data_IF_408097090880
#
_entry.id   IF_408097090880
#
_cell.length_a   1.000
_cell.length_b   1.000
_cell.length_c   1.000
_cell.angle_alpha   90.00
_cell.angle_beta   90.00
_cell.angle_gamma   90.00
#
_symmetry.space_group_name_H-M   'P 1'
#
loop_
_entity.id
_entity.type
_entity.pdbx_description
1 polymer ?
#
# COMPACT_ATOMS: atom_id res chain seq x y z
N UNK A 1 19.62 -52.08 8.43
CA UNK A 1 19.89 -51.92 7.09
C UNK A 1 20.99 -50.78 6.77
N UNK A 2 21.95 -51.30 6.40
CA UNK A 2 22.29 -50.06 5.62
C UNK A 2 22.01 -49.38 4.45
N UNK A 3 22.00 -48.22 4.05
CA UNK A 3 21.81 -47.80 2.65
C UNK A 3 22.34 -48.42 1.33
N UNK A 4 23.25 -49.35 1.31
CA UNK A 4 23.74 -49.93 0.90
C UNK A 4 23.41 -51.46 0.55
N UNK A 5 22.53 -52.07 1.70
CA UNK A 5 22.14 -53.51 1.53
C UNK A 5 20.55 -53.44 0.58
N UNK A 6 20.08 -51.90 -0.74
CA UNK A 6 19.28 -51.50 -1.16
C UNK A 6 20.05 -51.44 -2.37
N UNK A 7 19.80 -52.58 -3.07
CA UNK A 7 20.21 -52.29 -4.86
C UNK A 7 19.20 -51.53 -5.13
N UNK A 8 19.85 -49.82 -4.62
CA UNK A 8 19.08 -49.19 -5.90
C UNK A 8 20.05 -48.74 -7.50
N UNK A 9 19.20 -48.65 -8.02
CA UNK A 9 19.62 -47.60 -9.67
C UNK A 9 20.32 -46.64 -9.53
N UNK A 10 21.32 -46.46 -10.31
CA UNK A 10 22.43 -45.16 -10.20
C UNK A 10 21.74 -44.17 -11.12
N UNK A 11 21.12 -44.39 -11.96
CA UNK A 11 20.13 -43.52 -12.67
C UNK A 11 18.69 -43.29 -12.50
N UNK A 12 18.28 -42.57 -11.64
CA UNK A 12 16.70 -42.67 -11.45
C UNK A 12 16.07 -41.55 -11.79
N UNK A 13 15.62 -41.80 -13.08
CA UNK A 13 14.68 -40.44 -13.70
C UNK A 13 13.19 -41.10 -12.58
N UNK A 14 12.29 -39.78 -13.04
CA UNK A 14 11.26 -39.81 -12.20
C UNK A 14 10.06 -41.10 -12.50
N UNK A 15 10.46 -42.07 -13.35
CA UNK A 15 8.92 -43.13 -13.77
C UNK A 15 9.63 -44.22 -13.28
N UNK A 16 10.62 -44.67 -12.89
CA UNK A 16 10.85 -45.77 -12.07
C UNK A 16 11.09 -45.80 -10.80
N UNK A 17 11.05 -44.95 -9.73
CA UNK A 17 10.80 -44.80 -8.57
C UNK A 17 9.45 -45.21 -8.48
N UNK A 18 8.53 -44.50 -8.75
CA UNK A 18 7.18 -45.55 -8.26
C UNK A 18 7.17 -46.65 -8.61
N UNK A 19 8.08 -47.76 -9.69
CA UNK A 19 7.99 -48.68 -9.52
C UNK A 19 8.80 -49.47 -8.53
N UNK A 20 10.04 -49.25 -7.98
CA UNK A 20 10.71 -49.26 -7.14
C UNK A 20 10.46 -49.01 -5.64
N UNK A 21 9.34 -48.13 -5.51
CA UNK A 21 8.21 -48.02 -3.97
C UNK A 21 7.70 -48.79 -4.17
N UNK A 22 6.79 -49.20 -5.13
CA UNK A 22 5.75 -50.19 -5.26
C UNK A 22 6.49 -51.63 -4.77
N UNK A 23 7.52 -51.89 -5.17
CA UNK A 23 8.05 -53.48 -4.75
C UNK A 23 8.61 -53.72 -3.47
N UNK A 24 9.20 -52.17 -2.90
CA UNK A 24 9.38 -51.98 -1.63
C UNK A 24 8.51 -51.68 -0.59
N UNK A 25 7.25 -51.50 -0.40
CA UNK A 25 6.19 -51.47 -0.11
C UNK A 25 5.82 -52.65 0.48
N UNK A 26 6.00 -53.68 -0.94
CA UNK A 26 5.30 -55.00 -0.86
C UNK A 26 5.94 -55.75 0.25
N UNK A 27 7.56 -56.15 0.22
CA UNK A 27 8.73 -56.22 0.82
C UNK A 27 8.90 -55.73 1.90
N UNK A 28 8.99 -53.90 2.55
CA UNK A 28 9.14 -53.82 3.58
C UNK A 28 8.11 -52.63 4.00
N UNK A 29 7.30 -53.03 4.43
CA UNK A 29 5.56 -52.15 4.35
C UNK A 29 6.23 -50.82 5.81
N UNK A 30 6.76 -51.24 7.04
CA UNK A 30 7.76 -49.99 7.45
C UNK A 30 8.56 -49.30 6.72
N UNK A 31 9.29 -49.70 5.74
CA UNK A 31 10.14 -48.87 4.77
C UNK A 31 9.50 -48.20 4.00
N UNK A 32 8.30 -48.32 3.42
CA UNK A 32 7.42 -47.65 2.95
C UNK A 32 6.69 -46.53 3.84
N UNK A 33 5.75 -46.84 5.00
CA UNK A 33 5.52 -46.19 5.75
C UNK A 33 6.33 -45.00 6.10
N UNK A 34 7.49 -45.40 6.65
CA UNK A 34 8.66 -43.76 7.17
C UNK A 34 8.92 -43.12 5.53
N UNK A 35 8.82 -43.76 4.29
CA UNK A 35 9.38 -43.24 3.59
C UNK A 35 8.14 -41.97 3.05
N UNK A 36 7.10 -42.89 3.33
CA UNK A 36 6.10 -41.37 2.58
C UNK A 36 5.33 -40.33 3.95
N UNK A 37 5.61 -40.86 5.40
CA UNK A 37 5.03 -40.52 6.28
C UNK A 37 6.31 -40.23 7.30
N UNK A 38 7.73 -39.65 7.28
CA UNK A 38 8.50 -39.10 8.01
C UNK A 38 8.80 -37.85 8.25
N UNK A 39 8.16 -36.82 7.13
CA UNK A 39 8.01 -35.49 7.53
C UNK A 39 6.85 -35.15 8.24
N UNK A 40 5.70 -35.74 7.93
CA UNK A 40 4.67 -35.34 9.35
C UNK A 40 5.25 -36.05 11.27
N UNK A 41 5.98 -36.99 11.09
CA UNK A 41 6.86 -37.34 12.13
C UNK A 41 7.72 -36.23 12.81
N UNK A 42 8.47 -35.81 11.59
CA UNK A 42 9.64 -34.67 12.06
C UNK A 42 9.24 -33.49 12.22
N UNK A 43 7.72 -33.13 11.85
CA UNK A 43 6.89 -32.18 12.19
C UNK A 43 6.04 -32.11 13.35
N UNK A 44 6.55 -32.89 14.16
CA UNK A 44 5.41 -33.15 15.54
C UNK A 44 6.56 -32.35 16.36
N UNK A 45 5.79 -32.17 17.85
CA UNK A 45 6.90 -31.69 19.08
C UNK A 45 7.58 -32.57 19.35
N UNK A 46 8.64 -32.40 19.07
CA UNK A 46 10.12 -33.26 19.41
C UNK A 46 10.48 -33.18 20.90
N UNK A 47 9.90 -34.28 21.27
CA UNK A 47 10.16 -34.67 22.66
C UNK A 47 11.92 -35.16 23.21
N UNK A 48 12.96 -35.18 22.34
CA UNK A 48 14.36 -35.01 22.71
C UNK A 48 14.82 -35.01 20.97
N UNK A 49 16.07 -34.07 21.12
CA UNK A 49 17.53 -34.65 20.57
C UNK A 49 17.65 -35.21 18.79
N UNK A 50 16.46 -34.92 18.36
CA UNK A 50 16.07 -35.40 16.50
C UNK A 50 16.67 -33.80 16.09
N UNK A 51 16.92 -32.42 16.58
CA UNK A 51 17.46 -31.76 16.09
C UNK A 51 18.99 -31.55 15.40
N UNK A 52 19.94 -32.03 16.68
CA UNK A 52 21.63 -32.16 16.42
C UNK A 52 21.81 -33.60 15.13
N UNK A 53 20.78 -34.55 15.06
CA UNK A 53 20.76 -35.42 14.45
C UNK A 53 20.74 -35.38 12.96
N UNK A 54 19.48 -34.38 13.03
CA UNK A 54 18.71 -34.02 11.53
C UNK A 54 19.95 -32.68 11.22
N UNK A 55 20.34 -31.91 11.96
CA UNK A 55 21.46 -31.02 11.70
C UNK A 55 22.76 -31.50 11.15
N UNK A 56 23.11 -32.51 11.63
CA UNK A 56 24.06 -33.77 11.83
C UNK A 56 24.32 -34.33 10.03
N UNK A 57 22.87 -35.12 9.83
CA UNK A 57 22.81 -35.79 8.96
C UNK A 57 22.93 -34.22 7.17
N UNK A 58 21.89 -33.27 7.71
CA UNK A 58 22.32 -32.03 6.61
C UNK A 58 23.67 -31.56 6.36
N UNK A 59 23.96 -31.15 7.36
CA UNK A 59 25.41 -30.18 7.42
C UNK A 59 26.72 -30.91 7.46
N UNK A 60 26.84 -31.82 8.40
CA UNK A 60 27.59 -32.65 8.81
C UNK A 60 27.66 -34.35 8.83
N UNK A 61 28.11 -34.59 7.87
CA UNK A 61 28.09 -36.64 8.14
C UNK A 61 27.93 -37.55 7.36
N UNK A 62 27.02 -36.74 6.39
CA UNK A 62 26.57 -37.63 5.29
C UNK A 62 27.39 -37.15 3.37
N UNK A 63 28.11 -38.02 3.29
CA UNK A 63 28.34 -37.72 1.69
C UNK A 63 27.26 -37.25 0.49
N UNK A 64 27.49 -36.36 -0.26
CA UNK A 64 26.69 -35.74 -1.03
C UNK A 64 26.10 -36.59 -1.94
N UNK A 65 26.43 -37.47 -2.06
CA UNK A 65 25.74 -39.30 -2.90
C UNK A 65 24.84 -39.71 -1.81
N UNK A 66 24.74 -39.76 -0.61
CA UNK A 66 24.25 -40.72 -0.01
C UNK A 66 22.76 -39.75 0.65
N UNK A 67 23.23 -38.42 0.61
CA UNK A 67 21.83 -37.21 0.70
C UNK A 67 21.21 -37.69 -0.79
N UNK A 68 21.79 -37.32 -1.45
CA UNK A 68 20.93 -37.76 -3.03
C UNK A 68 20.59 -38.27 -3.03
N UNK A 69 20.81 -40.07 -3.13
CA UNK A 69 20.41 -41.37 -2.73
C UNK A 69 19.08 -41.40 -1.83
N UNK A 70 19.39 -41.08 -0.67
CA UNK A 70 17.97 -40.33 0.44
C UNK A 70 16.67 -39.42 -0.17
N UNK A 71 17.52 -38.44 -0.94
CA UNK A 71 16.51 -37.31 -1.09
C UNK A 71 15.50 -37.85 -2.95
N UNK A 72 16.41 -38.83 -3.56
CA UNK A 72 15.54 -39.09 -4.49
C UNK A 72 14.54 -40.61 -4.31
N UNK A 73 14.93 -41.12 -3.30
CA UNK A 73 14.39 -41.97 -2.53
C UNK A 73 12.34 -42.00 -1.88
N UNK A 74 13.05 -40.59 -1.31
CA UNK A 74 11.88 -39.91 -0.12
C UNK A 74 11.41 -38.94 -1.25
N UNK A 75 11.15 -38.60 -2.67
CA UNK A 75 10.74 -37.83 -3.06
C UNK A 75 9.83 -37.89 -4.04
N UNK A 76 8.87 -36.53 -3.54
CA UNK A 76 7.30 -36.86 -4.87
C UNK A 76 7.60 -35.91 -5.82
N UNK A 77 8.08 -35.40 -6.76
CA UNK A 77 8.44 -34.31 -7.80
C UNK A 77 8.71 -33.00 -7.03
N UNK A 78 9.80 -32.45 -7.59
CA UNK A 78 10.06 -31.22 -7.66
C UNK A 78 10.82 -30.99 -9.60
N UNK A 79 10.36 -29.71 -10.02
CA UNK A 79 10.72 -28.44 -11.10
C UNK A 79 11.80 -28.27 -10.80
N UNK A 80 12.62 -28.05 -11.61
CA UNK A 80 13.97 -27.05 -12.02
C UNK A 80 14.75 -27.52 -10.92
N UNK A 81 16.44 -27.36 -11.37
CA UNK A 81 17.34 -26.22 -12.12
C UNK A 81 17.51 -25.24 -11.78
N UNK A 82 18.16 -25.42 -10.49
CA UNK A 82 19.25 -24.08 -10.07
C UNK A 82 20.24 -24.31 -9.36
N UNK A 83 21.61 -24.34 -9.37
CA UNK A 83 22.81 -24.56 -8.61
C UNK A 83 23.20 -23.98 -7.08
N UNK A 84 22.37 -23.12 -6.62
CA UNK A 84 22.90 -22.33 -5.45
C UNK A 84 22.15 -22.63 -3.97
N UNK A 85 21.56 -23.25 -4.16
CA UNK A 85 20.29 -23.57 -2.56
C UNK A 85 21.29 -25.44 -2.25
N UNK A 86 21.31 -25.11 -0.31
CA UNK A 86 22.12 -26.23 -0.32
C UNK A 86 20.69 -27.22 -0.35
N UNK A 87 20.94 -28.57 -0.61
CA UNK A 87 20.04 -29.30 -0.67
C UNK A 87 19.47 -29.80 0.60
N UNK A 88 20.03 -29.72 1.98
CA UNK A 88 19.63 -29.40 3.39
C UNK A 88 18.25 -28.68 3.10
N UNK A 89 18.38 -26.96 3.02
CA UNK A 89 17.36 -26.09 3.47
C UNK A 89 16.18 -26.35 2.34
N UNK A 90 16.63 -26.60 0.89
CA UNK A 90 15.78 -27.32 -0.39
C UNK A 90 14.78 -28.53 0.40
N UNK A 91 15.56 -29.63 1.09
CA UNK A 91 15.00 -30.50 1.77
C UNK A 91 14.05 -30.21 2.82
N UNK A 92 14.62 -29.51 3.88
CA UNK A 92 13.58 -28.92 4.87
C UNK A 92 12.40 -28.19 4.14
N UNK A 93 12.68 -27.06 3.15
CA UNK A 93 10.88 -26.55 2.72
C UNK A 93 10.40 -27.84 2.07
N UNK A 94 10.75 -28.78 1.38
CA UNK A 94 9.94 -29.56 0.27
C UNK A 94 8.91 -30.07 1.33
N UNK A 95 9.57 -30.43 2.37
CA UNK A 95 8.84 -31.07 3.53
C UNK A 95 8.53 -30.33 4.80
N UNK A 96 8.44 -29.16 4.64
CA UNK A 96 7.18 -28.58 5.81
C UNK A 96 8.80 -28.83 7.81
N UNK A 97 9.65 -28.98 7.57
CA UNK A 97 10.39 -28.85 8.41
C UNK A 97 10.83 -27.56 8.83
N UNK A 98 9.82 -27.21 9.83
CA UNK A 98 10.14 -26.32 10.24
C UNK A 98 11.38 -25.22 11.38
N UNK A 99 11.11 -26.40 12.13
CA UNK A 99 12.33 -26.28 13.17
C UNK A 99 13.86 -26.13 12.85
N UNK A 100 13.94 -26.81 12.25
CA UNK A 100 15.21 -26.66 11.17
C UNK A 100 14.99 -25.88 9.91
N UNK A 101 14.52 -25.43 9.34
CA UNK A 101 14.79 -24.27 8.63
C UNK A 101 14.84 -22.85 9.48
N UNK A 102 14.45 -22.69 10.95
CA UNK A 102 14.85 -21.44 11.68
C UNK A 102 16.10 -22.25 12.29
N UNK A 103 16.49 -22.87 12.58
CA UNK A 103 18.08 -23.39 13.00
C UNK A 103 18.66 -23.08 12.11
N UNK A 104 18.43 -23.71 10.40
CA UNK A 104 19.50 -23.08 9.38
C UNK A 104 19.78 -21.78 9.44
N UNK A 105 18.57 -20.95 9.48
CA UNK A 105 18.63 -19.16 9.58
C UNK A 105 19.55 -18.55 10.40
N UNK A 106 19.10 -19.26 11.58
CA UNK A 106 19.92 -18.43 13.05
C UNK A 106 21.06 -19.39 13.14
N UNK A 107 21.89 -20.20 12.61
CA UNK A 107 23.08 -20.43 12.71
C UNK A 107 24.32 -19.15 11.07
N UNK A 108 23.48 -18.93 10.36
CA UNK A 108 23.81 -17.49 9.80
C UNK A 108 24.82 -18.12 8.68
N UNK A 109 24.55 -19.26 8.41
CA UNK A 109 25.54 -20.08 6.80
C UNK A 109 24.42 -20.00 5.19
N UNK A 110 23.24 -19.29 5.80
CA UNK A 110 22.85 -19.15 4.56
C UNK A 110 21.65 -17.99 4.99
N UNK A 111 22.10 -16.39 3.83
CA UNK A 111 21.60 -15.99 2.80
C UNK A 111 20.71 -16.21 1.94
N UNK A 112 19.07 -16.34 1.64
CA UNK A 112 18.19 -16.64 0.73
C UNK A 112 18.45 -15.28 0.16
N UNK A 113 18.69 -14.89 -1.42
CA UNK A 113 18.18 -13.71 -1.79
C UNK A 113 17.12 -13.00 -2.08
N UNK A 114 15.95 -14.57 -1.83
CA UNK A 114 14.60 -14.09 -1.87
C UNK A 114 14.27 -14.20 -0.24
N UNK A 115 13.13 -13.68 0.01
CA UNK A 115 12.31 -13.72 1.28
C UNK A 115 11.54 -14.77 1.58
N UNK A 116 12.03 -16.10 2.64
CA UNK A 116 11.09 -16.82 3.03
C UNK A 116 9.96 -17.27 2.67
N UNK A 117 9.48 -16.55 2.95
CA UNK A 117 7.53 -16.16 2.77
C UNK A 117 7.21 -16.43 1.53
N UNK A 118 7.85 -15.19 0.61
CA UNK A 118 7.70 -15.02 -0.53
C UNK A 118 8.05 -16.32 -1.57
N UNK A 119 9.00 -17.27 -1.35
CA UNK A 119 9.10 -18.43 -1.58
C UNK A 119 7.68 -19.59 -1.28
N UNK A 120 7.19 -19.63 -0.09
CA UNK A 120 6.29 -20.68 0.47
C UNK A 120 5.25 -19.85 -0.42
N UNK A 121 4.87 -18.10 -1.11
CA UNK A 121 3.81 -18.19 -1.71
C UNK A 121 4.26 -18.26 -3.09
N UNK A 122 5.34 -18.30 -3.75
CA UNK A 122 5.75 -18.59 -5.06
C UNK A 122 5.32 -19.94 -5.43
N UNK A 123 5.11 -21.15 -4.26
CA UNK A 123 4.86 -22.12 -4.27
C UNK A 123 3.79 -22.80 -4.20
N UNK A 124 2.75 -22.12 -4.02
CA UNK A 124 0.92 -22.23 -3.56
C UNK A 124 1.05 -22.52 -2.05
N UNK A 125 2.23 -23.03 -1.60
CA UNK A 125 2.51 -23.65 -0.32
C UNK A 125 1.55 -22.90 0.89
N UNK A 126 0.02 -22.98 1.09
CA UNK A 126 -0.52 -22.48 1.89
C UNK A 126 -0.02 -22.52 4.01
N UNK A 127 0.59 -24.19 4.03
CA UNK A 127 0.50 -24.64 5.26
C UNK A 127 2.17 -23.78 5.44
N UNK A 128 3.02 -24.08 4.50
CA UNK A 128 4.19 -22.93 5.04
C UNK A 128 4.19 -21.59 5.39
N UNK A 129 3.23 -20.89 4.76
CA UNK A 129 2.77 -19.40 4.71
C UNK A 129 2.09 -19.26 5.79
N UNK A 130 1.20 -20.02 6.58
CA UNK A 130 0.43 -19.85 7.98
C UNK A 130 1.38 -19.61 8.81
N UNK A 131 2.05 -20.61 8.76
CA UNK A 131 3.55 -21.07 9.87
C UNK A 131 3.93 -20.02 9.94
N UNK A 132 4.83 -19.50 8.42
CA UNK A 132 5.76 -18.03 8.77
C UNK A 132 5.61 -16.76 8.82
N UNK A 133 4.01 -16.93 8.79
CA UNK A 133 3.30 -15.69 9.25
C UNK A 133 3.03 -15.76 10.75
N UNK A 134 2.74 -16.97 11.52
CA UNK A 134 2.99 -17.20 12.97
C UNK A 134 4.68 -16.76 13.61
N UNK A 135 5.61 -16.85 12.97
CA UNK A 135 6.69 -16.17 13.38
C UNK A 135 7.02 -14.67 13.59
N UNK A 136 7.63 -14.22 14.72
CA UNK A 136 7.81 -13.00 15.21
C UNK A 136 9.08 -12.58 14.38
N UNK A 137 9.92 -13.49 13.93
CA UNK A 137 11.31 -12.77 13.18
C UNK A 137 11.20 -13.12 11.62
N UNK A 138 9.95 -13.14 11.04
CA UNK A 138 9.65 -13.16 9.59
C UNK A 138 9.01 -12.01 9.05
N UNK A 139 9.39 -11.36 7.95
CA UNK A 139 9.34 -9.71 7.93
C UNK A 139 8.41 -10.23 6.58
N UNK A 140 6.63 -10.45 6.61
CA UNK A 140 5.65 -10.61 5.69
C UNK A 140 5.83 -9.76 4.33
N UNK A 141 6.01 -8.27 4.68
CA UNK A 141 6.23 -7.51 3.40
C UNK A 141 7.48 -7.00 2.55
N UNK A 142 8.68 -8.45 2.98
CA UNK A 142 9.82 -8.70 2.77
C UNK A 142 9.66 -8.42 1.01
N UNK A 143 10.67 -7.44 0.41
CA UNK A 143 10.38 -7.82 -1.23
C UNK A 143 11.10 -8.46 -1.86
N UNK A 144 10.81 -9.01 -2.51
CA UNK A 144 11.95 -9.70 -3.63
C UNK A 144 13.03 -8.96 -4.00
N UNK A 145 14.04 -9.32 -4.01
CA UNK A 145 15.28 -8.16 -4.60
C UNK A 145 15.51 -8.20 -5.88
N UNK A 146 14.75 -8.58 -6.76
CA UNK A 146 14.50 -8.73 -8.43
C UNK A 146 13.74 -7.77 -8.93
N UNK A 147 12.29 -8.46 -8.35
CA UNK A 147 11.25 -7.83 -9.10
C UNK A 147 10.47 -6.65 -7.92
N UNK A 148 10.77 -6.67 -6.75
CA UNK A 148 10.26 -5.70 -5.88
C UNK A 148 9.14 -6.05 -5.26
N UNK A 149 8.65 -7.11 -5.68
CA UNK A 149 7.35 -7.94 -5.37
C UNK A 149 7.13 -8.13 -4.19
N UNK A 150 6.28 -7.97 -3.24
CA UNK A 150 5.56 -8.37 -1.47
C UNK A 150 5.19 -9.74 -1.90
N UNK A 151 4.94 -10.80 -0.51
CA UNK A 151 4.29 -11.52 -1.06
C UNK A 151 2.95 -11.33 -1.36
N UNK A 152 2.46 -10.60 -0.71
CA UNK A 152 0.94 -10.30 -1.04
C UNK A 152 0.72 -10.00 -2.37
N UNK A 153 1.54 -9.28 -3.46
CA UNK A 153 1.70 -8.96 -4.72
C UNK A 153 1.82 -9.81 -5.09
N UNK A 154 2.44 -10.75 -4.93
CA UNK A 154 3.18 -12.55 -5.46
C UNK A 154 1.62 -13.30 -5.65
N UNK A 155 0.98 -13.57 -4.48
CA UNK A 155 0.02 -14.16 -4.24
C UNK A 155 -1.37 -13.73 -4.89
N UNK A 156 -1.47 -12.44 -5.35
CA UNK A 156 -2.58 -11.73 -6.31
C UNK A 156 -1.87 -12.13 -7.49
N UNK A 157 -0.78 -11.76 -8.06
CA UNK A 157 -0.62 -12.44 -9.40
C UNK A 157 -0.72 -13.41 -9.53
N UNK A 158 -0.67 -14.43 -9.12
CA UNK A 158 -1.58 -15.74 -9.37
C UNK A 158 -3.05 -16.11 -9.05
N UNK A 159 -4.06 -16.28 -10.45
CA UNK A 159 -5.49 -16.71 -10.30
C UNK A 159 -5.54 -17.85 -8.92
N UNK A 160 -4.81 -19.02 -8.87
CA UNK A 160 -4.75 -20.09 -8.07
C UNK A 160 -4.81 -19.69 -6.64
N UNK A 161 -4.06 -18.42 -6.11
CA UNK A 161 -3.42 -17.68 -4.61
C UNK A 161 -4.44 -17.27 -4.04
N UNK A 162 -6.13 -17.41 -4.24
CA UNK A 162 -6.93 -16.49 -3.34
C UNK A 162 -6.97 -17.21 -1.94
N UNK A 163 -6.92 -18.15 -2.03
CA UNK A 163 -6.67 -18.46 -0.43
C UNK A 163 -5.57 -18.18 0.48
N UNK A 164 -4.32 -17.88 -0.34
CA UNK A 164 -3.12 -17.08 0.29
C UNK A 164 -3.52 -16.00 0.40
N UNK A 165 -3.86 -15.41 -0.23
CA UNK A 165 -4.35 -13.73 -0.39
C UNK A 165 -5.28 -13.63 1.05
N UNK A 166 -6.46 -14.24 1.39
CA UNK A 166 -6.93 -14.08 2.35
C UNK A 166 -6.11 -14.38 3.53
N UNK A 167 -5.38 -15.38 3.72
CA UNK A 167 -4.43 -16.04 5.04
C UNK A 167 -3.05 -14.69 5.15
N UNK A 168 -2.62 -14.27 4.18
CA UNK A 168 -1.70 -13.37 4.12
C UNK A 168 -2.34 -12.14 5.26
N UNK A 169 -3.76 -11.43 4.20
CA UNK A 169 -4.62 -10.27 5.33
C UNK A 169 -5.02 -10.37 6.36
N UNK A 170 -5.81 -11.92 6.97
CA UNK A 170 -5.96 -12.02 8.27
C UNK A 170 -4.74 -11.88 8.84
N UNK A 171 -3.56 -12.22 8.86
CA UNK A 171 -2.38 -11.95 9.77
C UNK A 171 -2.31 -10.71 10.78
N UNK A 172 -3.18 -9.94 10.16
CA UNK A 172 -2.84 -8.08 10.31
C UNK A 172 -1.41 -7.25 10.50
N UNK A 173 -0.19 -8.27 9.85
CA UNK A 173 0.78 -8.12 10.10
C UNK A 173 1.34 -7.36 8.40
N UNK A 174 0.98 -8.16 7.10
CA UNK A 174 0.79 -7.72 5.89
C UNK A 174 0.13 -6.10 5.30
N UNK A 175 1.13 -5.47 5.17
CA UNK A 175 0.35 -4.02 4.30
C UNK A 175 -0.26 -4.57 3.01
N UNK A 176 -1.24 -4.13 3.40
CA UNK A 176 -2.31 -4.43 2.11
C UNK A 176 -2.59 -3.55 0.74
N UNK A 177 -2.01 -2.47 1.29
CA UNK A 177 -1.67 -1.49 0.45
C UNK A 177 -0.50 -1.30 -0.46
N UNK A 178 0.73 -2.03 -0.04
CA UNK A 178 2.11 -1.93 -0.97
C UNK A 178 2.56 -2.05 -2.34
N UNK A 179 3.43 -1.08 -2.33
CA UNK A 179 3.33 -1.07 -3.73
C UNK A 179 4.34 -2.16 -4.40
N UNK A 180 4.23 -2.99 -5.58
CA UNK A 180 5.28 -3.50 -6.32
C UNK A 180 6.15 -2.36 -7.40
N UNK A 181 7.52 -2.95 -8.23
CA UNK A 181 8.02 -2.57 -8.73
C UNK A 181 7.97 -1.74 -9.64
N UNK A 182 6.59 -1.60 -10.43
CA UNK A 182 5.52 -0.58 -10.89
C UNK A 182 4.65 0.24 -10.38
N UNK A 183 5.04 0.24 -9.43
CA UNK A 183 3.55 1.43 -8.17
C UNK A 183 2.17 0.82 -7.97
N UNK A 184 2.25 -0.53 -8.61
CA UNK A 184 0.69 -1.31 -8.49
C UNK A 184 0.27 -2.03 -6.95
N UNK A 185 -0.33 -1.39 -6.40
CA UNK A 185 -1.32 -1.92 -5.57
C UNK A 185 -1.99 -3.53 -5.51
N UNK A 186 -1.73 -4.28 -4.73
CA UNK A 186 -2.50 -5.49 -4.87
C UNK A 186 -3.93 -5.24 -5.21
N UNK A 187 -4.81 -4.24 -4.70
CA UNK A 187 -6.32 -4.08 -5.89
C UNK A 187 -5.94 -3.94 -6.87
N UNK A 188 -5.30 -3.30 -7.54
CA UNK A 188 -5.15 -2.93 -8.75
C UNK A 188 -4.57 -3.97 -9.52
N UNK A 189 -3.73 -4.83 -9.18
CA UNK A 189 -3.57 -5.92 -10.00
C UNK A 189 -4.06 -6.86 -9.78
N UNK A 190 -5.12 -7.37 -9.04
CA UNK A 190 -6.32 -8.53 -8.79
C UNK A 190 -7.57 -7.81 -9.84
N UNK A 191 -7.89 -5.89 -9.81
CA UNK A 191 -8.78 -5.77 -10.66
C UNK A 191 -8.22 -6.02 -11.97
N UNK A 192 -6.96 -5.78 -12.26
CA UNK A 192 -6.54 -5.94 -13.88
C UNK A 192 -6.84 -7.32 -14.17
N UNK A 193 -6.56 -8.64 -13.27
CA UNK A 193 -6.36 -9.88 -13.98
C UNK A 193 -7.90 -10.43 -13.47
N UNK A 194 -8.75 -8.97 -13.46
CA UNK A 194 -10.21 -10.03 -13.31
C UNK A 194 -10.66 -10.83 -12.52
N UNK A 195 -9.38 -11.05 -11.27
CA UNK A 195 -10.19 -12.12 -10.40
C UNK A 195 -10.99 -11.51 -9.01
N UNK A 196 -12.29 -11.72 -9.30
CA UNK A 196 -13.41 -10.60 -8.76
C UNK A 196 -13.50 -11.51 -7.08
N UNK A 197 -13.01 -12.49 -6.73
CA UNK A 197 -12.74 -13.47 -5.42
C UNK A 197 -11.84 -12.48 -4.43
N UNK A 198 -10.65 -12.06 -4.77
CA UNK A 198 -9.53 -11.51 -4.85
C UNK A 198 -9.70 -10.30 -4.77
N UNK A 199 -10.50 -9.55 -5.15
CA UNK A 199 -10.81 -8.39 -4.87
C UNK A 199 -11.92 -7.69 -4.38
N UNK A 200 -12.75 -8.83 -4.37
CA UNK A 200 -13.67 -8.92 -2.99
C UNK A 200 -13.15 -8.88 -1.49
N UNK A 201 -11.86 -9.62 -1.42
CA UNK A 201 -11.61 -10.45 0.19
C UNK A 201 -10.09 -8.91 -0.11
N UNK A 202 -9.75 -8.08 -1.05
CA UNK A 202 -8.99 -6.60 -0.23
C UNK A 202 -10.05 -5.76 -0.12
N UNK A 203 -11.05 -5.85 -0.68
CA UNK A 203 -12.15 -4.39 -0.33
C UNK A 203 -12.46 -4.59 1.04
N UNK A 204 -12.90 -6.10 1.82
CA UNK A 204 -13.20 -6.27 2.90
C UNK A 204 -11.90 -5.94 4.01
N UNK A 205 -10.73 -5.77 3.53
CA UNK A 205 -9.84 -5.62 4.87
C UNK A 205 -10.03 -4.41 4.73
N UNK A 206 -10.04 -3.50 6.22
CA UNK A 206 -10.56 -2.46 6.95
C UNK A 206 -9.62 -1.19 6.39
N UNK A 207 -7.93 -1.69 6.18
CA UNK A 207 -6.71 -0.93 5.75
C UNK A 207 -6.63 -0.44 4.29
N UNK A 208 -7.84 -1.18 3.87
CA UNK A 208 -7.19 -0.86 1.88
C UNK A 208 -7.86 0.31 1.95
N UNK A 209 -6.59 0.82 1.32
CA UNK A 209 -6.80 2.21 0.70
C UNK A 209 -7.26 2.37 -0.96
N UNK A 210 -8.70 2.48 -1.21
CA UNK A 210 -8.67 2.24 -3.08
C UNK A 210 -8.57 3.62 -3.63
N UNK A 211 -7.97 4.33 -3.40
CA UNK A 211 -7.78 5.75 -3.59
C UNK A 211 -6.32 5.86 -3.61
N UNK A 212 -5.86 4.59 -4.22
CA UNK A 212 -4.33 5.00 -4.04
C UNK A 212 -3.94 5.16 -5.54
N UNK A 213 -3.12 5.69 -6.09
CA UNK A 213 -2.95 6.03 -7.82
C UNK A 213 -1.90 5.44 -8.31
N UNK A 214 -1.75 4.71 -9.17
CA UNK A 214 -0.72 4.15 -10.09
C UNK A 214 0.05 5.18 -10.56
N UNK A 215 1.17 4.98 -11.32
CA UNK A 215 2.30 5.76 -11.86
C UNK A 215 1.78 6.21 -13.60
N UNK A 216 0.63 6.11 -13.73
CA UNK A 216 -0.36 6.72 -14.78
C UNK A 216 -1.59 7.83 -14.09
N UNK A 217 -1.69 7.75 -12.87
CA UNK A 217 -2.80 8.28 -11.52
C UNK A 217 -3.87 7.69 -11.62
N UNK A 218 -3.89 6.28 -12.09
CA UNK A 218 -5.45 5.87 -12.01
C UNK A 218 -5.12 5.02 -10.50
N UNK A 219 -6.57 4.97 -10.66
CA UNK A 219 -6.93 4.21 -9.77
C UNK A 219 -7.48 2.90 -9.95
N UNK A 220 -7.43 1.86 -8.45
CA UNK A 220 -8.47 0.42 -8.81
C UNK A 220 -9.79 1.09 -9.33
N UNK A 221 -10.98 1.48 -9.27
CA UNK A 221 -11.67 1.41 -9.92
C UNK A 221 -12.25 1.82 -11.37
N UNK A 222 -10.75 2.61 -11.94
CA UNK A 222 -10.53 3.03 -13.15
C UNK A 222 -10.40 2.14 -14.46
N UNK A 223 -9.28 1.29 -13.50
CA UNK A 223 -8.93 -0.31 -13.93
C UNK A 223 -9.76 -1.16 -14.19
N UNK A 224 -11.11 -1.21 -13.44
CA UNK A 224 -11.96 -1.87 -13.33
C UNK A 224 -13.23 -1.83 -14.39
N UNK A 225 -13.24 -0.34 -14.48
CA UNK A 225 -13.66 0.04 -15.04
C UNK A 225 -13.50 0.18 -16.93
N UNK A 226 -12.27 -0.11 -17.11
CA UNK A 226 -11.45 0.05 -18.67
C UNK A 226 -10.89 -1.57 -18.80
N UNK A 227 -11.49 -2.08 -17.90
CA UNK A 227 -11.54 -3.52 -18.07
C UNK A 227 -12.12 -4.64 -19.25
N UNK A 228 -10.99 -5.19 -20.11
CA UNK A 228 -11.51 -5.53 -21.40
C UNK A 228 -12.42 -7.31 -21.48
N UNK A 229 -12.18 -7.60 -20.44
CA UNK A 229 -13.05 -8.83 -19.73
C UNK A 229 -14.46 -9.02 -19.34
N UNK A 230 -15.21 -9.80 -19.16
CA UNK A 230 -16.27 -9.91 -19.05
C UNK A 230 -16.73 -9.71 -17.48
N UNK A 231 -15.73 -10.12 -16.51
CA UNK A 231 -15.91 -9.79 -15.10
C UNK A 231 -16.15 -8.20 -15.09
N UNK A 232 -15.76 -6.84 -15.56
CA UNK A 232 -16.12 -5.52 -15.83
C UNK A 232 -17.02 -5.25 -14.61
N UNK A 233 -18.63 -5.63 -14.97
CA UNK A 233 -19.37 -5.65 -14.45
C UNK A 233 -19.29 -6.43 -12.92
N UNK A 234 -19.19 -7.57 -12.91
CA UNK A 234 -18.75 -7.72 -11.95
C UNK A 234 -18.08 -6.85 -10.53
N UNK A 235 -16.89 -6.73 -11.22
CA UNK A 235 -16.15 -5.54 -10.39
C UNK A 235 -16.69 -4.30 -10.35
N UNK A 236 -17.00 -3.80 -11.49
CA UNK A 236 -17.94 -2.21 -10.69
C UNK A 236 -18.52 -2.28 -10.14
N UNK A 237 -20.03 -3.29 -9.98
CA UNK A 237 -20.96 -3.68 -9.16
C UNK A 237 -20.23 -3.96 -7.78
N UNK A 238 -19.16 -4.67 -7.72
CA UNK A 238 -18.37 -4.78 -6.13
C UNK A 238 -17.78 -3.90 -5.62
N UNK A 239 -17.43 -2.65 -6.66
CA UNK A 239 -16.63 -1.66 -5.89
C UNK A 239 -17.85 -0.82 -5.16
N UNK A 240 -19.36 -0.59 -5.92
CA UNK A 240 -20.18 0.16 -5.78
C UNK A 240 -20.97 -0.20 -4.36
N UNK A 241 -20.89 -1.75 -3.85
CA UNK A 241 -21.35 -2.39 -2.97
C UNK A 241 -20.55 -1.86 -2.16
N UNK A 242 -19.09 -1.91 -2.32
CA UNK A 242 -18.42 -1.14 -1.06
C UNK A 242 -18.30 0.33 -1.06
N UNK A 243 -19.20 1.03 -1.57
CA UNK A 243 -19.37 2.29 -1.46
C UNK A 243 -18.35 3.10 -2.39
N UNK A 244 -17.54 2.21 -3.58
CA UNK A 244 -16.99 3.04 -4.46
C UNK A 244 -17.11 3.13 -5.52
N UNK A 245 -17.10 4.45 -6.27
CA UNK A 245 -18.13 4.66 -7.83
C UNK A 245 -17.16 5.73 -8.72
N UNK A 246 -17.65 5.48 -9.56
CA UNK A 246 -16.83 6.32 -10.92
C UNK A 246 -16.70 7.86 -10.73
N UNK A 247 -17.52 8.62 -9.64
CA UNK A 247 -17.21 9.79 -9.12
C UNK A 247 -15.88 10.25 -8.69
N UNK A 248 -14.83 8.77 -8.44
CA UNK A 248 -13.75 9.05 -7.88
C UNK A 248 -12.79 9.50 -8.77
N UNK A 249 -12.81 9.02 -10.02
CA UNK A 249 -11.76 9.73 -11.20
C UNK A 249 -11.17 11.04 -11.36
N UNK A 250 -12.38 12.09 -10.74
CA UNK A 250 -12.33 13.34 -9.77
C UNK A 250 -11.81 13.73 -8.75
N UNK A 251 -11.56 12.41 -7.80
CA UNK A 251 -11.32 12.65 -6.97
C UNK A 251 -9.27 12.73 -6.44
N UNK A 252 -9.16 13.69 -7.25
CA UNK A 252 -7.63 14.54 -6.83
C UNK A 252 -7.27 14.80 -5.47
N UNK A 253 -6.72 13.64 -4.55
CA UNK A 253 -5.86 14.54 -3.57
C UNK A 253 -5.32 15.67 -4.43
N UNK A 254 -4.94 16.86 -3.77
CA UNK A 254 -4.26 17.78 -4.32
C UNK A 254 -2.82 17.54 -5.02
N UNK A 255 -2.09 16.14 -4.59
CA UNK A 255 -0.99 15.11 -4.63
C UNK A 255 -1.14 14.30 -5.73
N UNK A 256 -0.23 14.80 -7.17
CA UNK A 256 -0.06 14.56 -8.66
C UNK A 256 -0.88 14.39 -9.85
N UNK A 257 -0.93 15.70 -10.09
CA UNK A 257 -1.18 15.42 -11.51
C UNK A 257 0.60 15.15 -12.55
N UNK A 258 -0.26 13.72 -13.48
CA UNK A 258 1.11 13.56 -14.10
C UNK A 258 1.24 14.07 -15.49
N UNK A 259 2.89 14.73 -15.59
CA UNK A 259 3.03 15.59 -16.64
C UNK A 259 2.35 14.71 -18.27
N UNK A 260 2.12 15.28 -18.97
CA UNK A 260 1.52 14.99 -20.10
C UNK A 260 3.40 15.19 -21.01
N UNK A 261 3.77 14.05 -21.68
CA UNK A 261 4.94 13.99 -22.16
C UNK A 261 4.32 13.87 -23.79
N UNK A 262 3.75 14.59 -24.73
CA UNK A 262 4.10 14.66 -25.94
C UNK A 262 4.83 14.71 -26.32
N UNK A 263 5.27 13.98 -27.35
CA UNK A 263 6.84 14.16 -27.74
C UNK A 263 6.66 14.90 -28.86
N UNK A 264 7.29 16.55 -28.60
CA UNK A 264 7.91 17.03 -29.92
C UNK A 264 8.71 17.47 -29.37
N UNK A 265 9.77 17.58 -30.00
CA UNK A 265 11.48 18.10 -29.69
C UNK A 265 11.31 19.69 -30.22
N UNK A 266 11.87 20.45 -29.18
CA UNK A 266 12.42 21.95 -29.49
C UNK A 266 12.43 22.56 -27.79
N UNK A 267 13.55 23.67 -28.10
CA UNK A 267 14.66 23.81 -26.96
C UNK A 267 14.29 23.83 -25.63
N UNK A 268 14.86 23.12 -24.56
CA UNK A 268 15.17 23.60 -23.25
C UNK A 268 15.40 24.88 -22.83
N UNK A 269 14.82 25.44 -21.98
CA UNK A 269 15.04 26.59 -20.97
C UNK A 269 15.49 26.30 -19.52
N UNK A 270 16.33 26.45 -19.00
CA UNK A 270 17.28 26.22 -17.96
C UNK A 270 16.09 25.56 -16.37
N UNK A 271 17.23 24.53 -16.05
CA UNK A 271 17.12 24.13 -14.81
C UNK A 271 17.02 25.26 -13.67
N UNK A 272 16.18 25.60 -12.87
CA UNK A 272 15.55 25.84 -11.44
C UNK A 272 14.11 26.26 -11.36
N UNK A 273 13.61 25.40 -10.57
CA UNK A 273 11.97 26.34 -9.95
C UNK A 273 11.05 25.59 -10.64
N UNK A 274 10.59 23.70 -10.38
CA UNK A 274 9.41 23.05 -11.10
C UNK A 274 8.37 23.39 -9.30
N UNK A 275 7.71 24.22 -9.52
CA UNK A 275 6.25 24.53 -8.58
C UNK A 275 6.03 23.46 -8.02
N UNK A 276 5.28 23.35 -6.94
CA UNK A 276 4.26 22.12 -6.27
C UNK A 276 2.99 22.61 -6.36
N UNK A 277 2.18 21.39 -6.74
CA UNK A 277 0.82 21.33 -7.58
C UNK A 277 -0.20 22.32 -6.43
N UNK A 278 0.06 21.81 -5.01
CA UNK A 278 -0.20 21.93 -3.58
C UNK A 278 -0.38 23.16 -3.24
N UNK A 279 0.13 24.32 -3.87
CA UNK A 279 0.90 25.22 -3.36
C UNK A 279 2.30 25.06 -2.15
N UNK A 280 2.94 26.06 -1.47
CA UNK A 280 3.89 25.74 -0.82
C UNK A 280 3.54 24.85 0.49
N UNK A 281 3.71 23.60 1.29
CA UNK A 281 4.05 23.35 2.48
C UNK A 281 4.76 23.92 3.53
N UNK A 282 4.38 24.21 4.52
CA UNK A 282 5.55 25.18 5.56
C UNK A 282 5.79 25.15 7.03
N UNK A 283 6.45 24.87 7.47
CA UNK A 283 6.55 24.00 8.84
C UNK A 283 6.44 25.18 9.37
N UNK A 284 5.65 25.55 10.39
CA UNK A 284 5.43 26.76 11.44
C UNK A 284 6.52 26.74 12.96
N UNK A 285 7.41 25.88 12.71
CA UNK A 285 8.17 26.35 13.89
C UNK A 285 8.95 28.09 14.32
N UNK A 286 7.95 28.60 13.74
CA UNK A 286 8.18 29.97 13.54
C UNK A 286 9.05 30.54 12.27
N UNK A 287 8.30 31.32 11.50
CA UNK A 287 8.62 31.55 10.20
C UNK A 287 9.77 32.51 9.73
N UNK A 288 10.87 31.48 9.30
CA UNK A 288 11.73 32.54 9.33
C UNK A 288 12.00 33.39 7.59
N UNK A 289 11.98 34.41 7.46
CA UNK A 289 11.24 35.29 6.22
C UNK A 289 12.11 34.26 4.87
N UNK A 290 13.14 33.53 5.27
CA UNK A 290 13.22 32.70 4.08
C UNK A 290 11.99 31.41 3.49
N UNK A 291 11.36 31.10 4.65
CA UNK A 291 10.05 29.87 4.71
C UNK A 291 8.91 30.40 3.72
N UNK A 292 9.14 31.46 3.66
CA UNK A 292 7.65 31.87 3.33
C UNK A 292 7.51 32.27 1.33
N UNK A 293 7.08 31.54 0.52
CA UNK A 293 7.22 31.91 -0.70
C UNK A 293 6.92 33.44 -1.06
N UNK A 294 7.56 33.73 -1.99
CA UNK A 294 7.18 35.02 -2.60
C UNK A 294 5.55 35.16 -3.39
N UNK A 295 5.20 36.37 -3.08
CA UNK A 295 3.78 36.58 -3.66
C UNK A 295 3.28 36.38 -5.01
N UNK A 296 4.50 36.43 -5.80
CA UNK A 296 4.00 36.23 -7.63
C UNK A 296 4.04 34.46 -7.83
N UNK A 297 4.83 33.58 -6.24
CA UNK A 297 4.16 32.22 -6.26
C UNK A 297 2.94 31.98 -5.64
N UNK A 298 2.59 32.70 -5.00
CA UNK A 298 1.53 32.54 -4.30
C UNK A 298 -0.12 32.74 -4.97
N UNK A 299 -0.32 33.85 -5.95
CA UNK A 299 -1.17 34.08 -6.71
C UNK A 299 -1.64 34.96 -6.13
N UNK A 300 -2.76 35.83 -6.88
CA UNK A 300 -3.52 36.76 -6.21
C UNK A 300 -4.14 36.50 -4.94
N UNK A 301 -3.81 37.27 -3.99
CA UNK A 301 -4.27 37.21 -2.89
C UNK A 301 -5.79 37.95 -2.58
N UNK A 302 -6.58 37.28 -1.71
CA UNK A 302 -8.38 37.15 -1.72
C UNK A 302 -8.55 38.67 -1.15
N UNK A 303 -7.90 39.09 0.06
CA UNK A 303 -7.77 40.56 -0.05
C UNK A 303 -6.40 41.49 0.70
N UNK A 304 -5.78 42.64 0.14
CA UNK A 304 -4.37 43.49 0.15
C UNK A 304 -4.95 44.44 0.91
N UNK A 305 -4.48 44.30 1.92
CA UNK A 305 -4.20 45.50 2.95
C UNK A 305 -3.03 46.01 3.28
N UNK A 306 -2.63 47.38 3.21
CA UNK A 306 -1.53 47.68 3.49
C UNK A 306 -0.69 47.08 4.65
N UNK A 307 -1.00 46.48 5.34
CA UNK A 307 0.06 45.58 6.30
C UNK A 307 -0.14 44.28 6.30
N UNK A 308 -0.92 43.58 5.32
CA UNK A 308 -1.21 42.32 5.52
C UNK A 308 -1.91 41.92 4.28
N UNK A 309 -1.96 40.52 3.63
CA UNK A 309 -2.76 39.92 2.61
C UNK A 309 -3.35 38.65 3.29
N UNK A 310 -4.68 38.22 2.91
CA UNK A 310 -5.09 36.80 3.12
C UNK A 310 -4.99 35.99 1.92
N UNK A 311 -4.39 34.94 2.20
CA UNK A 311 -4.44 33.75 1.26
C UNK A 311 -5.23 32.70 1.83
N UNK A 312 -5.77 31.64 0.98
CA UNK A 312 -6.16 30.43 1.18
C UNK A 312 -5.13 29.51 2.11
N UNK A 313 -5.33 28.25 2.87
CA UNK A 313 -5.09 27.09 2.88
C UNK A 313 -5.64 26.27 3.83
N UNK A 314 -4.25 25.11 4.07
CA UNK A 314 -5.26 24.07 4.88
C UNK A 314 -4.13 23.52 5.80
N UNK A 315 -4.67 23.91 7.19
CA UNK A 315 -3.91 23.65 8.40
C UNK A 315 -4.02 22.24 8.51
N UNK A 316 -2.66 21.36 8.86
CA UNK A 316 -2.83 19.81 9.31
C UNK A 316 -2.70 19.46 10.48
N UNK A 317 -3.85 18.80 11.06
CA UNK A 317 -4.06 18.60 12.45
C UNK A 317 -3.51 17.26 12.37
N UNK A 318 -3.95 16.66 13.67
CA UNK A 318 -3.52 14.98 13.96
C UNK A 318 -4.31 14.17 13.27
N UNK A 319 -5.15 14.71 12.93
CA UNK A 319 -6.73 13.56 12.14
C UNK A 319 -7.13 14.39 11.26
N UNK A 320 -7.22 15.37 11.33
CA UNK A 320 -7.90 16.43 9.93
C UNK A 320 -7.55 16.93 9.53
N UNK A 321 -7.94 17.67 8.83
CA UNK A 321 -7.24 18.75 7.95
C UNK A 321 -8.43 20.04 7.41
N UNK A 322 -7.78 21.31 8.17
CA UNK A 322 -9.25 22.07 8.04
C UNK A 322 -8.52 23.40 7.03
N UNK A 323 -9.55 23.44 6.29
CA UNK A 323 -9.68 25.45 5.36
C UNK A 323 -9.62 25.97 6.47
N UNK A 324 -8.54 26.84 6.19
CA UNK A 324 -8.11 27.92 6.52
C UNK A 324 -7.75 29.38 6.12
N UNK A 325 -7.99 30.80 6.68
CA UNK A 325 -7.00 32.06 6.28
C UNK A 325 -5.68 31.95 7.00
N UNK A 326 -5.12 32.24 5.99
CA UNK A 326 -3.39 32.65 6.29
C UNK A 326 -3.08 34.11 5.94
N UNK A 327 -2.85 34.83 7.13
CA UNK A 327 -2.70 36.04 7.19
C UNK A 327 -1.50 36.71 6.69
N UNK A 328 -0.77 36.97 5.66
CA UNK A 328 0.53 37.52 5.17
C UNK A 328 1.01 38.53 5.90
N UNK A 329 1.63 39.20 6.27
CA UNK A 329 2.20 40.03 7.09
C UNK A 329 3.18 40.55 6.59
N UNK A 330 3.40 41.89 6.06
CA UNK A 330 3.83 42.87 5.16
C UNK A 330 4.96 43.05 5.57
N UNK A 331 5.04 43.70 7.15
CA UNK A 331 5.75 43.84 8.01
C UNK A 331 7.01 42.42 8.93
N UNK A 332 6.70 41.84 8.44
CA UNK A 332 8.17 40.28 8.39
C UNK A 332 7.68 39.91 9.79
N UNK A 333 6.25 40.08 10.49
CA UNK A 333 5.99 39.01 11.69
C UNK A 333 5.39 37.54 11.61
N UNK A 334 5.60 36.74 12.14
CA UNK A 334 4.28 35.36 12.62
C UNK A 334 3.60 35.54 11.92
N UNK A 335 3.43 35.43 10.88
CA UNK A 335 1.25 35.06 10.13
C UNK A 335 0.29 34.07 10.85
N UNK A 336 0.05 34.17 11.21
CA UNK A 336 -0.92 33.79 12.16
C UNK A 336 -1.55 32.55 11.29
N UNK A 337 -1.66 31.06 11.23
CA UNK A 337 -2.52 30.38 10.51
C UNK A 337 -3.68 30.10 11.49
N UNK A 338 -5.00 30.96 11.00
CA UNK A 338 -6.13 30.21 12.49
C UNK A 338 -7.01 29.27 12.06
N UNK A 339 -7.21 28.22 12.76
CA UNK A 339 -8.33 27.32 12.11
C UNK A 339 -9.51 27.46 13.62
N UNK A 340 -10.52 27.35 12.46
CA UNK A 340 -11.99 26.84 13.73
C UNK A 340 -11.76 25.37 14.04
N UNK A 341 -11.61 25.30 15.47
CA UNK A 341 -12.50 23.72 15.77
C UNK A 341 -12.86 23.68 16.97
N UNK A 342 -13.76 23.17 16.94
CA UNK A 342 -15.14 22.78 18.14
C UNK A 342 -15.91 23.77 18.65
N UNK A 343 -15.82 24.99 17.40
CA UNK A 343 -16.71 26.16 17.70
C UNK A 343 -15.28 27.54 18.28
N UNK A 344 -14.18 27.07 18.75
CA UNK A 344 -13.41 28.40 18.84
C UNK A 344 -12.05 28.47 17.85
N UNK A 345 -11.24 29.56 17.66
CA UNK A 345 -10.32 30.13 17.07
C UNK A 345 -9.27 29.65 18.11
N UNK A 346 -8.33 29.05 17.26
CA UNK A 346 -7.08 28.14 17.14
C UNK A 346 -6.12 29.06 16.32
N UNK A 347 -5.06 29.38 17.53
CA UNK A 347 -3.57 29.61 16.03
C UNK A 347 -2.65 28.51 16.14
N UNK A 348 -2.81 28.11 14.94
CA UNK A 348 -2.21 26.60 14.44
C UNK A 348 -0.46 27.14 14.53
N UNK A 349 0.08 26.27 15.31
CA UNK A 349 1.51 26.03 14.79
C UNK A 349 2.25 24.63 14.68
N UNK A 350 0.93 24.17 13.76
CA UNK A 350 1.65 22.50 12.92
C UNK A 350 1.71 23.41 11.59
N UNK A 351 1.78 22.42 10.56
CA UNK A 351 1.95 22.15 8.91
C UNK A 351 1.13 22.88 8.90
N UNK A 352 1.40 23.47 7.37
CA UNK A 352 -0.07 24.45 6.50
C UNK A 352 0.34 23.98 4.81
N UNK A 353 -0.23 23.91 4.36
CA UNK A 353 -0.21 24.14 2.83
C UNK A 353 -1.16 25.64 2.42
N UNK A 354 -0.54 26.35 1.66
CA UNK A 354 -0.71 27.59 1.20
C UNK A 354 -1.90 27.03 -0.34
N UNK A 355 -2.93 27.51 -0.48
CA UNK A 355 -3.18 27.33 -1.76
C UNK A 355 -3.22 28.70 -2.95
N UNK A 356 -2.77 28.28 -3.86
CA UNK A 356 -2.77 29.09 -5.05
C UNK A 356 -3.71 29.22 -5.84
N UNK A 357 -4.30 30.32 -5.48
CA UNK A 357 -5.68 31.10 -6.23
C UNK A 357 -5.17 31.63 -7.98
N UNK A 358 -5.96 30.35 -8.81
CA UNK A 358 -5.58 30.75 -10.37
C UNK A 358 -6.85 31.73 -10.66
N UNK A 359 -7.06 32.54 -11.08
CA UNK A 359 -8.35 32.78 -11.78
C UNK A 359 -8.64 32.22 -13.14
N UNK A 360 -7.97 32.07 -14.01
CA UNK A 360 -8.02 31.09 -15.24
C UNK A 360 -8.76 29.64 -14.98
N UNK A 361 -8.43 29.03 -13.36
CA UNK A 361 -9.25 27.65 -13.39
C UNK A 361 -9.63 27.65 -12.16
N UNK A 362 -9.81 28.36 -11.49
CA UNK A 362 -11.03 28.65 -10.09
C UNK A 362 -12.05 29.53 -10.58
N UNK A 363 -13.02 29.90 -9.80
CA UNK A 363 -14.09 30.52 -9.88
C UNK A 363 -14.73 30.63 -8.42
N UNK A 364 -14.75 31.13 -7.66
CA UNK A 364 -16.09 31.58 -6.61
C UNK A 364 -17.73 31.74 -6.89
N UNK A 365 -18.17 31.03 -6.27
CA UNK A 365 -19.73 30.38 -6.84
C UNK A 365 -20.67 30.88 -5.67
N UNK A 366 -21.81 31.00 -5.91
CA UNK A 366 -22.22 31.89 -4.62
C UNK A 366 -23.17 29.98 -4.25
N UNK A 367 -23.27 30.44 -3.09
CA UNK A 367 -23.89 28.66 -2.14
C UNK A 367 -24.29 29.35 -1.30
N UNK A 368 -25.56 28.64 -0.64
CA UNK A 368 -26.30 28.92 0.35
C UNK A 368 -26.21 27.22 1.43
N UNK A 369 -26.51 28.02 2.47
CA UNK A 369 -26.79 26.75 3.87
C UNK A 369 -25.23 25.37 3.73
N UNK A 370 -24.22 25.87 3.60
CA UNK A 370 -23.23 25.06 2.87
C UNK A 370 -23.26 24.10 1.66
N UNK A 371 -24.54 23.84 0.86
CA UNK A 371 -24.55 23.56 -0.41
C UNK A 371 -23.45 23.86 -1.29
N UNK A 372 -23.22 22.63 -1.94
CA UNK A 372 -22.39 22.68 -3.43
C UNK A 372 -23.37 22.97 -4.17
N UNK A 373 -23.27 24.21 -5.45
CA UNK A 373 -24.13 24.52 -6.04
C UNK A 373 -24.41 23.27 -7.08
N UNK A 374 -25.57 22.81 -8.11
CA UNK A 374 -25.39 21.97 -8.68
C UNK A 374 -24.46 22.06 -9.93
N UNK A 375 -24.28 20.73 -10.16
CA UNK A 375 -23.07 20.89 -11.35
C UNK A 375 -21.86 21.54 -11.36
N UNK A 376 -21.16 21.86 -9.84
CA UNK A 376 -20.35 22.50 -9.61
C UNK A 376 -19.00 21.78 -8.60
N UNK A 377 -18.20 21.81 -9.16
CA UNK A 377 -16.93 21.07 -8.35
C UNK A 377 -16.40 22.11 -8.02
N UNK A 378 -16.55 21.95 -6.01
CA UNK A 378 -15.89 22.40 -5.49
C UNK A 378 -14.16 22.27 -5.07
N UNK A 379 -13.27 23.26 -4.44
CA UNK A 379 -12.12 22.72 -4.17
C UNK A 379 -12.31 22.35 -2.43
N UNK A 380 -11.80 21.02 -2.40
CA UNK A 380 -11.65 20.51 -1.44
C UNK A 380 -10.47 20.86 -0.39
N UNK A 381 -10.45 21.37 0.80
CA UNK A 381 -9.50 22.38 1.49
C UNK A 381 -9.20 21.63 2.79
N UNK A 382 -9.91 20.18 3.17
CA UNK A 382 -9.85 19.48 4.19
C UNK A 382 -10.28 18.54 4.64
N UNK A 383 -10.63 17.85 5.65
CA UNK A 383 -11.55 16.15 6.27
C UNK A 383 -11.70 17.06 7.81
N UNK A 384 -12.86 16.25 8.26
CA UNK A 384 -12.80 16.44 9.85
C UNK A 384 -12.51 14.83 9.89
N UNK A 385 -12.33 14.82 11.09
CA UNK A 385 -11.68 13.09 11.91
C UNK A 385 -12.56 12.10 11.15
N UNK A 386 -13.77 12.05 11.10
CA UNK A 386 -14.72 10.94 10.53
C UNK A 386 -14.36 10.81 8.98
N UNK A 387 -13.24 11.83 8.20
CA UNK A 387 -13.07 12.06 6.70
C UNK A 387 -14.13 12.25 6.30
N UNK A 388 -15.11 13.27 6.57
CA UNK A 388 -15.83 14.28 5.95
C UNK A 388 -15.81 15.10 5.34
N UNK A 389 -15.34 15.54 3.95
CA UNK A 389 -14.55 16.06 3.02
C UNK A 389 -15.64 18.19 3.74
N UNK A 390 -14.34 18.91 3.46
CA UNK A 390 -14.23 20.03 4.31
C UNK A 390 -14.11 20.87 2.89
N UNK A 391 -14.62 22.47 2.31
CA UNK A 391 -14.22 23.11 1.17
C UNK A 391 -13.92 24.36 1.57
N UNK A 392 -12.99 25.00 0.62
CA UNK A 392 -12.67 26.41 0.58
C UNK A 392 -13.45 27.43 0.61
N UNK A 393 -14.08 28.06 1.88
CA UNK A 393 -15.19 28.82 1.62
C UNK A 393 -14.95 30.70 1.81
N UNK A 394 -15.58 31.34 1.25
CA UNK A 394 -16.00 32.72 1.40
C UNK A 394 -16.96 33.53 1.82
N UNK A 395 -16.53 33.85 2.98
CA UNK A 395 -17.75 34.96 3.71
C UNK A 395 -17.76 36.04 3.39
N UNK A 396 -18.47 36.79 3.12
CA UNK A 396 -18.21 38.65 2.98
C UNK A 396 -19.03 39.39 3.76
N UNK A 397 -18.40 40.13 4.92
CA UNK A 397 -18.15 40.61 5.64
C UNK A 397 -19.19 42.00 5.32
N UNK A 398 -19.60 42.56 6.31
CA UNK A 398 -20.96 43.47 6.01
C UNK A 398 -20.15 44.93 5.57
N UNK A 399 -18.66 45.07 5.62
CA UNK A 399 -17.70 46.19 4.70
C UNK A 399 -17.70 45.85 3.59
N UNK A 400 -18.07 44.77 3.53
CA UNK A 400 -17.80 43.78 1.77
C UNK A 400 -16.04 43.54 1.42
N UNK A 401 -15.31 42.81 3.00
CA UNK A 401 -14.42 41.95 3.10
C UNK A 401 -14.77 41.02 2.19
N UNK A 402 -13.66 40.14 2.23
CA UNK A 402 -14.05 38.75 1.72
C UNK A 402 -13.28 37.98 2.77
N UNK A 403 -13.54 37.34 3.23
CA UNK A 403 -12.86 36.34 4.70
C UNK A 403 -13.03 34.89 4.57
N UNK A 404 -11.85 34.13 4.14
CA UNK A 404 -11.38 32.52 4.18
C UNK A 404 -12.07 31.47 5.24
N UNK A 405 -12.72 31.07 4.87
CA UNK A 405 -13.19 29.97 6.17
C UNK A 405 -13.79 28.73 5.42
N UNK A 406 -14.05 27.33 6.23
CA UNK A 406 -14.17 26.57 5.76
C UNK A 406 -15.73 26.04 5.38
N UNK A 407 -16.36 25.45 4.83
CA UNK A 407 -17.58 25.00 4.22
C UNK A 407 -17.99 23.84 3.82
N UNK A 408 -19.32 23.10 4.64
CA UNK A 408 -19.39 21.98 4.08
C UNK A 408 -21.29 21.53 4.24
N UNK A 409 -21.87 21.18 3.53
CA UNK A 409 -23.21 20.53 4.04
C UNK A 409 -23.50 20.54 5.41
N UNK A 410 -22.52 19.85 6.57
CA UNK A 410 -22.85 19.60 7.72
C UNK A 410 -23.06 20.92 8.87
N UNK A 411 -22.05 22.06 8.67
CA UNK A 411 -21.49 23.07 8.71
C UNK A 411 -22.71 23.87 8.90
N UNK A 412 -23.50 23.92 7.67
CA UNK A 412 -25.18 24.74 7.15
C UNK A 412 -24.26 25.79 6.93
N UNK A 413 -23.40 26.04 6.43
CA UNK A 413 -22.55 27.94 5.66
C UNK A 413 -20.67 27.41 5.83
N UNK A 414 -20.78 28.71 5.58
CA UNK A 414 -19.41 28.77 5.58
C UNK A 414 -18.66 29.44 6.84
N UNK A 415 -18.09 28.66 8.07
CA UNK A 415 -17.39 29.09 9.59
C UNK A 415 -15.93 29.77 8.82
N UNK A 416 -15.87 30.60 9.54
CA UNK A 416 -15.28 31.36 9.19
C UNK A 416 -14.57 32.58 10.75
N UNK A 417 -12.89 32.76 11.20
CA UNK A 417 -12.29 33.16 12.32
C UNK A 417 -12.35 34.96 12.13
N UNK A 418 -13.19 35.74 12.63
CA UNK A 418 -12.59 36.76 12.74
C UNK A 418 -12.52 37.70 13.84
N UNK A 419 -11.40 38.34 13.96
CA UNK A 419 -10.42 38.17 15.16
C UNK A 419 -10.36 37.32 16.19
N UNK A 420 -11.14 37.00 17.36
CA UNK A 420 -11.14 35.82 17.90
C UNK A 420 -12.75 35.13 18.02
N UNK A 421 -13.56 35.27 17.46
CA UNK A 421 -14.80 35.05 17.24
C UNK A 421 -14.81 34.14 15.65
N UNK A 422 -16.07 33.51 16.42
CA UNK A 422 -16.18 32.06 14.85
C UNK A 422 -17.06 32.88 14.71
N UNK A 423 -17.17 32.73 13.34
CA UNK A 423 -18.83 33.24 12.49
C UNK A 423 -19.29 32.15 11.58
N UNK A 424 -20.62 31.91 11.47
CA UNK A 424 -21.14 31.53 10.28
C UNK A 424 -21.91 32.19 9.56
N UNK A 425 -21.48 32.47 7.68
CA UNK A 425 -22.02 32.99 7.37
C UNK A 425 -23.02 31.76 6.08
N UNK A 426 -24.80 32.14 6.49
CA UNK A 426 -25.34 30.97 5.50
C UNK A 426 -25.59 31.79 4.04
N UNK A 427 -25.16 32.21 3.56
CA UNK A 427 -25.20 32.90 2.57
C UNK A 427 -23.42 33.32 2.39
N UNK A 428 -22.68 32.51 0.86
CA UNK A 428 -21.26 32.71 1.23
C UNK A 428 -21.35 31.79 -0.75
N UNK A 429 -19.46 32.19 -0.57
CA UNK A 429 -19.12 31.54 -2.04
C UNK A 429 -18.74 30.68 -1.90
N UNK A 430 -18.73 29.07 -2.14
CA UNK A 430 -17.91 28.60 -2.01
C UNK A 430 -16.76 28.52 -3.68
N UNK A 431 -15.42 28.14 -3.16
CA UNK A 431 -14.56 28.26 -4.65
C UNK A 431 -14.60 26.75 -5.01
N UNK A 432 -14.78 26.91 -6.28
CA UNK A 432 -14.88 25.95 -7.33
C UNK A 432 -14.11 25.71 -8.91
N UNK A 433 -13.11 24.85 -8.78
CA UNK A 433 -13.35 24.89 -10.61
C UNK A 433 -14.05 25.17 -11.56
N UNK A 434 -13.35 25.78 -12.78
CA UNK A 434 -13.96 25.83 -13.71
C UNK A 434 -13.89 24.66 -14.69
#
# INVERSE_FOLDING_TARGET
MSLNDFELPTDIDNADNDKVLRGLAEKYPFLHYSSVHWGYHASGPVEHSMEDEIIAFLTDGVDSSSRRKSANIFHKRTVTTSSEAPAPFQFAMDYGLLHIMGVLLLHGKYRYDEPLLLTAVQRGDLAMVKLLLGQDNVDPNAQSSSSKQTPLLYAVEQREHTHIVETLLRSGRVDANSKGGNSWTPLMMAVSHGIIPTVEALLKHPGINVLTRDDDGKVAYTHAFYHPGPDRDGMIALFERYGWGAEMDNYQPIYLTPVKRHRTQMPQPNVDQRLPTSGFRLPFHGPSHSDLPPLSLVGEPISNSPEYFICFGSAICDKSVHPVKIEYNKRHLPSPCTVVLDSTVICHKGRYDLLQFHPDTMEFVRASEGRIPAGRRPVKGGYEEDGTPLYHGIATHHNGHKIPGETSPRLGGCVYANDENVHLATDHEILCWK
#
